data_IF_212887560706
#
_entry.id   IF_212887560706
#
_cell.length_a   1.000
_cell.length_b   1.000
_cell.length_c   1.000
_cell.angle_alpha   90.00
_cell.angle_beta   90.00
_cell.angle_gamma   90.00
#
_symmetry.space_group_name_H-M   'P 1'
#
loop_
_entity.id
_entity.type
_entity.pdbx_description
1 polymer ?
#
# COMPACT_ATOMS: atom_id res chain seq x y z
N UNK A 1 -55.03 3.48 39.51
CA UNK A 1 -54.56 4.11 38.40
C UNK A 1 -53.96 3.26 36.87
N UNK A 2 -54.66 3.33 35.72
CA UNK A 2 -54.26 2.17 34.73
C UNK A 2 -53.02 3.27 34.12
N UNK A 3 -51.93 2.55 34.01
CA UNK A 3 -50.99 3.27 32.55
C UNK A 3 -50.48 1.82 31.84
N UNK A 4 -51.28 1.59 31.33
CA UNK A 4 -50.93 0.56 29.78
C UNK A 4 -50.29 1.57 28.74
N UNK A 5 -48.94 1.08 28.49
CA UNK A 5 -48.28 1.33 27.51
C UNK A 5 -47.57 0.56 26.88
N UNK A 6 -48.45 -0.07 25.63
CA UNK A 6 -47.72 -0.75 24.59
C UNK A 6 -47.04 0.13 23.62
N UNK A 7 -45.82 0.17 23.12
CA UNK A 7 -45.32 0.54 22.16
C UNK A 7 -44.94 -0.61 20.93
N UNK A 8 -45.85 -0.64 19.68
CA UNK A 8 -45.42 -1.59 19.14
C UNK A 8 -44.20 -1.06 18.11
N UNK A 9 -43.21 -1.64 17.74
CA UNK A 9 -42.26 -1.14 17.17
C UNK A 9 -42.12 -1.82 15.47
N UNK A 10 -43.23 -1.29 14.93
CA UNK A 10 -43.87 -1.37 13.92
C UNK A 10 -43.25 -0.74 12.78
N UNK A 11 -41.75 -0.48 12.56
CA UNK A 11 -41.18 0.04 11.80
C UNK A 11 -41.60 -0.73 10.32
N UNK A 12 -41.95 -0.66 9.60
CA UNK A 12 -42.31 -1.19 8.26
C UNK A 12 -40.76 -0.95 7.62
N UNK A 13 -40.15 -2.19 7.24
CA UNK A 13 -39.30 -1.99 6.41
C UNK A 13 -39.75 -2.11 4.97
N UNK A 14 -40.67 -1.27 3.89
CA UNK A 14 -41.05 -1.34 2.58
C UNK A 14 -39.94 -1.86 1.95
N UNK A 15 -39.62 -3.02 1.70
CA UNK A 15 -38.59 -3.05 0.37
C UNK A 15 -39.42 -2.22 -0.94
N UNK A 16 -38.96 -1.26 -1.10
CA UNK A 16 -39.28 -0.65 -2.29
C UNK A 16 -38.73 -0.77 -3.54
N UNK A 17 -39.34 -1.75 -4.48
CA UNK A 17 -38.24 -2.70 -5.63
C UNK A 17 -38.52 -1.11 -6.57
N UNK A 18 -36.44 -1.13 -6.67
CA UNK A 18 -36.69 -0.21 -7.78
C UNK A 18 -37.11 -0.39 -9.18
N UNK A 19 -37.81 1.05 -9.70
CA UNK A 19 -39.23 0.73 -10.88
C UNK A 19 -37.68 0.11 -12.09
N UNK A 20 -38.65 -0.57 -13.07
CA UNK A 20 -37.91 -1.42 -13.88
C UNK A 20 -37.80 -0.47 -15.12
N UNK A 21 -36.13 -0.30 -15.30
CA UNK A 21 -35.94 1.12 -16.82
C UNK A 21 -36.09 0.17 -17.37
N UNK A 22 -37.44 0.69 -18.67
CA UNK A 22 -36.54 -0.19 -19.99
C UNK A 22 -35.53 0.66 -20.54
N UNK A 23 -34.86 -0.58 -21.66
CA UNK A 23 -33.75 -0.28 -22.04
C UNK A 23 -33.75 0.26 -23.30
N UNK A 24 -32.99 1.25 -24.15
CA UNK A 24 -33.44 1.89 -25.39
C UNK A 24 -33.36 0.69 -26.33
N UNK A 25 -34.51 0.79 -27.40
CA UNK A 25 -34.70 -0.22 -28.27
C UNK A 25 -33.78 -0.08 -29.33
N UNK A 26 -32.52 1.24 -29.16
CA UNK A 26 -31.93 1.45 -30.11
C UNK A 26 -30.24 2.10 -29.84
N UNK A 27 -29.33 1.12 -29.45
CA UNK A 27 -27.93 2.09 -28.77
C UNK A 27 -27.45 2.46 -30.41
N UNK A 28 -26.55 3.83 -30.94
CA UNK A 28 -25.95 3.88 -31.59
C UNK A 28 -24.55 3.50 -31.51
N UNK A 29 -23.80 2.78 -32.40
CA UNK A 29 -22.61 2.25 -31.89
C UNK A 29 -21.36 3.65 -31.93
N UNK A 30 -20.41 2.76 -30.76
CA UNK A 30 -19.98 3.79 -30.37
C UNK A 30 -18.88 4.22 -31.19
N UNK A 31 -17.94 5.40 -31.34
CA UNK A 31 -17.26 5.78 -32.04
C UNK A 31 -16.26 4.89 -31.98
N UNK A 32 -15.68 4.94 -33.58
CA UNK A 32 -14.36 4.36 -33.39
C UNK A 32 -13.13 4.59 -32.34
N UNK A 33 -12.37 4.16 -31.23
CA UNK A 33 -11.84 4.18 -30.54
C UNK A 33 -10.48 4.54 -31.75
N UNK A 34 -9.89 5.60 -31.66
CA UNK A 34 -8.57 5.73 -32.12
C UNK A 34 -7.17 4.70 -32.07
N UNK A 35 -6.76 3.73 -33.05
CA UNK A 35 -5.71 3.07 -32.52
C UNK A 35 -4.83 3.43 -31.61
N UNK A 36 -4.98 3.01 -30.45
CA UNK A 36 -4.55 3.37 -29.14
C UNK A 36 -2.42 3.70 -29.68
N UNK A 37 -2.63 4.16 -29.64
CA UNK A 37 -0.77 4.89 -29.84
C UNK A 37 0.12 3.57 -29.25
N UNK A 38 1.08 3.18 -30.25
CA UNK A 38 1.54 2.05 -30.03
C UNK A 38 2.19 2.29 -28.34
N UNK A 39 2.08 1.02 -28.13
CA UNK A 39 2.19 0.89 -26.30
C UNK A 39 3.52 1.73 -26.02
N UNK A 40 3.93 2.55 -25.84
CA UNK A 40 5.28 3.29 -25.71
C UNK A 40 5.93 2.65 -24.49
N UNK A 41 6.47 1.41 -24.79
CA UNK A 41 7.13 0.51 -23.27
C UNK A 41 7.29 1.85 -22.25
N UNK A 42 6.25 1.35 -20.60
CA UNK A 42 6.45 2.18 -20.39
C UNK A 42 8.11 2.86 -19.90
N UNK A 43 8.26 4.05 -19.95
CA UNK A 43 9.52 4.75 -19.82
C UNK A 43 10.12 4.58 -17.89
N UNK A 44 10.84 4.15 -17.65
CA UNK A 44 11.38 4.66 -16.33
C UNK A 44 11.60 4.77 -16.17
N UNK A 45 10.50 5.93 -14.99
CA UNK A 45 10.69 7.10 -14.82
C UNK A 45 11.77 7.20 -13.41
N UNK A 46 13.01 7.99 -14.23
CA UNK A 46 14.31 7.67 -12.91
C UNK A 46 14.39 6.81 -12.23
N UNK A 47 15.12 6.12 -12.71
CA UNK A 47 15.55 4.91 -11.85
C UNK A 47 16.46 5.64 -10.51
N UNK A 48 16.56 4.86 -9.54
CA UNK A 48 17.00 5.29 -8.66
C UNK A 48 18.60 4.94 -8.11
N UNK A 49 18.96 5.62 -7.43
CA UNK A 49 20.88 5.51 -8.06
C UNK A 49 21.13 4.37 -7.05
N UNK A 50 22.71 3.75 -8.08
CA UNK A 50 23.03 2.80 -7.32
C UNK A 50 23.11 2.61 -6.00
N UNK A 51 23.10 1.46 -5.03
CA UNK A 51 23.20 1.59 -3.50
C UNK A 51 24.25 0.65 -2.81
N UNK A 52 24.95 0.98 -1.96
CA UNK A 52 26.36 -0.37 -0.96
C UNK A 52 25.70 -0.33 -0.08
N UNK A 53 25.55 -1.93 0.03
CA UNK A 53 25.56 -2.47 1.36
C UNK A 53 25.89 -1.95 2.23
N UNK A 54 25.95 -1.92 4.03
CA UNK A 54 26.70 -1.36 5.25
C UNK A 54 27.65 -2.50 5.49
N UNK A 55 29.20 -2.14 5.05
CA UNK A 55 29.93 -3.37 6.07
C UNK A 55 29.81 -3.20 7.40
N UNK A 56 28.94 -3.70 8.04
CA UNK A 56 29.23 -3.73 9.79
C UNK A 56 29.95 -2.76 10.30
N UNK A 57 29.21 -3.58 11.99
CA UNK A 57 29.84 -2.14 13.33
C UNK A 57 30.94 -2.28 13.66
N UNK A 58 31.31 -1.32 13.99
CA UNK A 58 32.22 -1.00 15.32
C UNK A 58 32.37 -2.35 15.84
N UNK A 59 33.83 -2.76 16.51
CA UNK A 59 33.41 -3.48 17.53
C UNK A 59 33.43 -3.33 18.79
N UNK A 60 32.27 -3.86 19.61
CA UNK A 60 32.05 -3.25 20.94
C UNK A 60 32.64 -4.23 21.70
N UNK A 61 33.05 -3.28 23.44
CA UNK A 61 33.90 -4.39 23.58
C UNK A 61 33.14 -5.08 24.77
N UNK A 62 31.43 -4.86 25.07
CA UNK A 62 30.92 -5.78 25.62
C UNK A 62 29.98 -6.93 24.82
N UNK A 63 28.95 -7.99 24.97
CA UNK A 63 28.38 -8.45 24.47
C UNK A 63 27.00 -7.89 23.45
N UNK A 64 26.92 -7.14 24.88
CA UNK A 64 25.82 -5.86 24.39
C UNK A 64 26.10 -5.40 23.48
N UNK A 65 26.93 -4.63 23.46
CA UNK A 65 27.80 -3.36 22.91
C UNK A 65 28.07 -4.44 20.95
N UNK A 66 27.98 -4.74 21.10
CA UNK A 66 28.27 -5.65 19.82
C UNK A 66 27.22 -5.78 18.58
N UNK A 67 25.74 -6.54 19.62
CA UNK A 67 25.06 -6.27 18.94
C UNK A 67 23.78 -5.21 18.73
N UNK A 68 24.44 -4.16 19.54
CA UNK A 68 23.79 -2.99 18.84
C UNK A 68 24.66 -2.05 18.15
N UNK A 69 25.98 -2.19 17.98
CA UNK A 69 26.86 -2.09 16.87
C UNK A 69 26.25 -2.74 15.30
N UNK A 70 25.73 -3.74 15.44
CA UNK A 70 25.54 -5.14 14.26
C UNK A 70 24.36 -4.62 13.95
N UNK A 71 23.70 -4.31 14.80
CA UNK A 71 22.23 -3.65 14.39
C UNK A 71 21.85 -2.01 13.88
N UNK A 72 23.02 -1.71 14.10
CA UNK A 72 23.14 0.17 14.12
C UNK A 72 23.83 -0.44 12.51
N UNK A 73 24.53 -1.04 12.13
CA UNK A 73 25.18 -0.98 10.81
C UNK A 73 24.09 -1.99 9.78
N UNK A 74 23.37 -2.84 10.50
CA UNK A 74 22.53 -3.43 9.49
C UNK A 74 20.97 -2.39 9.30
N UNK A 75 20.91 -1.41 9.74
CA UNK A 75 19.49 -0.90 9.76
C UNK A 75 20.07 0.47 8.42
N UNK A 76 18.28 0.27 7.86
CA UNK A 76 18.35 0.76 6.70
C UNK A 76 17.35 1.76 7.27
N UNK A 77 17.32 2.53 7.17
CA UNK A 77 15.87 3.70 6.97
C UNK A 77 15.44 4.74 5.66
N UNK A 78 14.30 4.50 5.78
CA UNK A 78 14.09 5.33 4.45
C UNK A 78 14.06 6.96 4.82
N UNK A 79 14.89 7.40 3.28
CA UNK A 79 14.81 8.77 3.39
C UNK A 79 14.04 9.28 3.32
N UNK A 80 13.73 11.03 3.20
CA UNK A 80 12.42 11.63 3.76
C UNK A 80 12.34 12.26 1.75
N UNK A 81 13.35 12.11 1.13
CA UNK A 81 13.59 12.51 -0.20
C UNK A 81 12.64 11.69 -1.23
N UNK A 82 13.10 9.68 -0.25
CA UNK A 82 12.82 8.84 -1.31
C UNK A 82 11.62 8.17 -1.85
N UNK A 83 11.10 8.62 -0.87
CA UNK A 83 9.42 8.30 -1.31
C UNK A 83 8.90 8.91 -2.47
N UNK A 84 8.50 7.89 -3.50
CA UNK A 84 7.89 7.99 -4.63
C UNK A 84 6.47 7.82 -4.90
N UNK A 85 5.38 8.84 -5.00
CA UNK A 85 3.80 8.43 -4.54
C UNK A 85 3.67 7.70 -3.74
N UNK A 86 4.35 7.40 -2.82
CA UNK A 86 3.55 7.35 -1.51
C UNK A 86 4.65 6.33 -1.43
N UNK A 87 5.40 5.28 -2.11
CA UNK A 87 5.94 4.01 -2.18
C UNK A 87 7.40 4.64 -1.73
N UNK A 88 8.10 3.87 -0.94
CA UNK A 88 9.28 3.94 -0.39
C UNK A 88 10.19 1.93 -1.21
N UNK A 89 11.38 2.42 -1.74
CA UNK A 89 11.67 1.52 -2.08
C UNK A 89 13.50 1.16 -0.97
N UNK A 90 13.24 -0.64 -1.19
CA UNK A 90 14.11 -0.76 -0.19
C UNK A 90 15.57 -1.05 -0.69
N UNK A 91 16.33 -1.12 -1.01
CA UNK A 91 17.41 -2.29 -1.90
C UNK A 91 17.43 -3.42 -0.94
N UNK A 92 17.21 -4.59 -1.29
CA UNK A 92 17.62 -6.01 -0.87
C UNK A 92 19.02 -5.95 -0.61
N UNK A 93 19.35 -6.78 1.00
CA UNK A 93 20.69 -7.15 0.92
C UNK A 93 20.54 -8.03 2.13
N UNK A 94 21.41 -9.18 2.10
CA UNK A 94 21.35 -10.08 3.56
C UNK A 94 21.47 -9.48 4.58
N UNK A 95 21.37 -9.86 6.00
CA UNK A 95 21.32 -9.34 6.79
C UNK A 95 20.53 -7.84 7.30
N UNK A 96 19.98 -6.95 6.34
CA UNK A 96 19.19 -5.80 6.42
C UNK A 96 18.15 -5.98 7.17
N UNK A 97 18.16 -4.59 8.20
CA UNK A 97 17.07 -4.18 8.94
C UNK A 97 16.76 -3.15 8.43
N UNK A 98 15.19 -3.57 7.88
CA UNK A 98 14.54 -2.36 7.52
C UNK A 98 13.52 -1.36 8.31
N UNK A 99 13.45 -0.50 8.64
CA UNK A 99 12.77 0.40 9.38
C UNK A 99 11.63 0.93 8.20
N UNK A 100 10.10 0.77 8.63
CA UNK A 100 9.07 1.10 8.15
C UNK A 100 8.38 1.95 8.89
N UNK A 101 7.60 3.16 8.45
CA UNK A 101 6.68 3.87 8.89
C UNK A 101 5.41 3.78 8.87
N UNK A 102 4.57 3.42 9.19
CA UNK A 102 3.15 3.48 8.92
C UNK A 102 2.62 4.49 9.45
N UNK A 103 1.34 4.96 8.93
CA UNK A 103 0.21 5.78 9.63
C UNK A 103 -1.00 4.68 10.46
N UNK A 104 -1.23 4.82 11.84
CA UNK A 104 -2.36 4.53 12.43
C UNK A 104 -3.50 4.92 11.50
N UNK A 105 -4.42 3.77 11.13
CA UNK A 105 -5.95 3.96 10.64
C UNK A 105 -5.35 3.89 8.98
N UNK A 106 -4.11 3.74 8.50
CA UNK A 106 -4.03 3.62 7.36
C UNK A 106 -3.70 2.14 6.98
N UNK A 107 -3.90 1.43 5.91
CA UNK A 107 -2.88 0.58 5.23
C UNK A 107 -1.32 0.76 4.20
N UNK A 108 -0.99 -0.01 4.86
CA UNK A 108 0.67 0.01 4.34
C UNK A 108 0.90 -1.63 3.94
N UNK A 109 1.49 -1.45 2.60
CA UNK A 109 1.48 -2.86 2.20
C UNK A 109 3.16 -3.18 1.99
N UNK A 110 3.54 -4.05 2.31
CA UNK A 110 5.13 -4.95 2.00
C UNK A 110 4.80 -5.75 0.67
N UNK A 111 5.33 -5.28 -0.36
CA UNK A 111 6.15 -6.22 -1.05
C UNK A 111 7.13 -6.77 -1.41
N UNK A 112 7.72 -8.19 -1.17
CA UNK A 112 8.78 -8.48 -1.41
C UNK A 112 9.20 -9.17 -2.96
N UNK A 113 10.24 -8.92 -3.81
CA UNK A 113 10.50 -9.84 -5.08
C UNK A 113 11.03 -11.37 -4.59
N UNK A 114 10.65 -12.12 -5.75
CA UNK A 114 10.87 -13.72 -5.49
C UNK A 114 12.31 -13.96 -5.32
N UNK A 115 12.71 -14.51 -4.02
CA UNK A 115 13.77 -14.87 -3.70
C UNK A 115 14.41 -13.72 -2.57
N UNK A 116 13.59 -12.83 -2.26
CA UNK A 116 13.80 -12.05 -1.09
C UNK A 116 13.09 -12.86 -0.04
N UNK A 117 13.69 -12.91 1.47
CA UNK A 117 13.42 -13.31 3.02
C UNK A 117 13.86 -12.31 3.81
#
# INVERSE_FOLDING_TARGET
>A
MVLISGSLLAGCATLQKPPQITYDAFVPPLPTVPAVATDQKPKPLHVPPSWSPTRGGAAGNTPTARVENANAAARVQPRREGYYNAIQIYPWSEGALYQVYAAPGQITDIALEPGES
#
